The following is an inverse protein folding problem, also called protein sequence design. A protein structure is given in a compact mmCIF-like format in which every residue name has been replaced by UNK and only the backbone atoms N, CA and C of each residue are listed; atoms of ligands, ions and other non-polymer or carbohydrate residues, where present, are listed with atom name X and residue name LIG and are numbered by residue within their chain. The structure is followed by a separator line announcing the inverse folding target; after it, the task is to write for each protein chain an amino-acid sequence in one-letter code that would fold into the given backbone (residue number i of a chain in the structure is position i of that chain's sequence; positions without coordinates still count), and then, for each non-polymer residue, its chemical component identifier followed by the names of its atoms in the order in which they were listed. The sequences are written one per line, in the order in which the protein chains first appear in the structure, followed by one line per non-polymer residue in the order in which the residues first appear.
data_IF_572311510892
#
_entry.id   IF_572311510892
#
_cell.length_a   1.000
_cell.length_b   1.000
_cell.length_c   1.000
_cell.angle_alpha   90.00
_cell.angle_beta   90.00
_cell.angle_gamma   90.00
#
_symmetry.space_group_name_H-M   'P 1'
#
loop_
_entity.id
_entity.type
_entity.pdbx_description
1 polymer ?
#
# COMPACT_ATOMS: atom_id res chain seq x y z
N UNK A 1 -20.96 59.48 -22.67
CA UNK A 1 -21.36 58.96 -21.05
C UNK A 1 -21.74 57.11 -21.14
N UNK A 2 -22.39 56.85 -22.17
CA UNK A 2 -23.19 55.31 -21.99
C UNK A 2 -21.96 54.36 -21.99
N UNK A 3 -20.63 54.87 -22.26
CA UNK A 3 -19.81 53.55 -22.55
C UNK A 3 -18.96 53.55 -20.88
N UNK A 4 -19.14 54.21 -20.14
CA UNK A 4 -18.72 54.32 -18.52
C UNK A 4 -19.81 53.00 -18.06
N UNK A 5 -20.87 53.38 -17.93
CA UNK A 5 -21.75 52.52 -17.65
C UNK A 5 -21.57 51.34 -17.94
N UNK A 6 -21.45 51.18 -19.22
CA UNK A 6 -21.43 49.26 -19.65
C UNK A 6 -19.86 49.13 -18.40
N UNK A 7 -18.88 49.85 -18.23
CA UNK A 7 -17.26 49.18 -18.20
C UNK A 7 -17.99 48.90 -16.56
N UNK A 8 -18.88 49.84 -15.83
CA UNK A 8 -19.02 49.63 -14.50
C UNK A 8 -19.54 48.39 -14.45
N UNK A 9 -20.88 47.94 -15.18
CA UNK A 9 -21.90 46.91 -14.99
C UNK A 9 -20.80 45.81 -15.35
N UNK A 10 -19.87 45.83 -16.32
CA UNK A 10 -19.09 44.13 -16.82
C UNK A 10 -17.94 44.00 -15.75
N UNK A 11 -17.55 45.11 -15.02
CA UNK A 11 -16.68 45.13 -13.81
C UNK A 11 -17.33 44.52 -12.34
N UNK A 12 -18.69 44.77 -11.98
CA UNK A 12 -19.40 44.44 -11.04
C UNK A 12 -19.51 42.92 -11.49
N UNK A 13 -20.00 42.48 -12.63
CA UNK A 13 -20.11 41.03 -12.80
C UNK A 13 -19.06 40.21 -13.19
N UNK A 14 -17.58 40.33 -13.09
CA UNK A 14 -16.82 40.07 -12.99
C UNK A 14 -16.20 39.94 -11.80
N UNK A 15 -16.38 40.81 -10.57
CA UNK A 15 -16.32 41.17 -9.49
C UNK A 15 -16.81 39.97 -8.73
N UNK A 16 -18.04 40.36 -9.02
CA UNK A 16 -19.76 39.03 -8.65
C UNK A 16 -18.92 37.30 -8.97
N UNK A 17 -18.37 36.88 -10.60
CA UNK A 17 -18.09 35.94 -10.50
C UNK A 17 -16.90 35.12 -10.00
N UNK A 18 -15.53 36.60 -9.33
CA UNK A 18 -14.93 36.28 -8.91
C UNK A 18 -14.81 36.05 -6.88
N UNK A 19 -15.93 36.64 -6.53
CA UNK A 19 -16.12 36.55 -4.95
C UNK A 19 -16.75 35.15 -4.67
N UNK A 20 -17.68 34.85 -6.32
CA UNK A 20 -18.02 33.38 -6.49
C UNK A 20 -17.36 32.22 -6.36
N UNK A 21 -16.22 32.01 -7.31
CA UNK A 21 -14.87 31.03 -7.18
C UNK A 21 -14.48 30.96 -6.33
N UNK A 22 -13.88 32.26 -5.55
CA UNK A 22 -12.93 32.09 -3.90
C UNK A 22 -14.37 31.52 -2.76
N UNK A 23 -15.33 32.17 -2.89
CA UNK A 23 -16.53 31.41 -2.03
C UNK A 23 -16.59 29.96 -2.10
N UNK A 24 -16.69 29.86 -3.27
CA UNK A 24 -16.69 27.91 -3.70
C UNK A 24 -15.37 27.68 -3.41
N UNK A 25 -14.14 27.77 -3.65
CA UNK A 25 -12.97 27.12 -3.33
C UNK A 25 -12.58 26.87 -1.52
N UNK A 26 -13.17 28.37 -1.04
CA UNK A 26 -13.35 28.58 0.25
C UNK A 26 -14.12 27.24 0.93
N UNK A 27 -15.12 27.43 0.82
CA UNK A 27 -16.86 26.48 1.68
C UNK A 27 -16.85 24.85 1.13
N UNK A 28 -15.99 24.84 -0.10
CA UNK A 28 -15.89 23.28 -0.92
C UNK A 28 -14.32 22.33 -1.22
N UNK A 29 -13.65 23.35 -1.38
CA UNK A 29 -12.53 22.64 -1.24
C UNK A 29 -11.73 22.18 0.08
N UNK A 30 -11.65 23.21 0.88
CA UNK A 30 -11.22 23.35 2.05
C UNK A 30 -12.00 23.11 3.65
N UNK A 31 -13.38 22.66 3.15
CA UNK A 31 -13.80 22.12 4.15
C UNK A 31 -13.54 20.36 4.44
N UNK A 32 -13.26 19.82 5.36
CA UNK A 32 -12.58 19.15 5.86
C UNK A 32 -13.54 17.79 6.22
N UNK A 33 -13.40 16.55 5.51
CA UNK A 33 -14.71 15.71 6.04
C UNK A 33 -14.41 15.46 6.78
N UNK A 34 -15.41 15.18 7.90
CA UNK A 34 -15.12 14.89 9.11
C UNK A 34 -15.02 13.22 9.21
N UNK A 35 -13.80 13.12 9.35
CA UNK A 35 -13.36 11.71 9.61
C UNK A 35 -12.81 11.60 10.91
N UNK A 36 -13.41 11.06 11.81
CA UNK A 36 -13.26 10.97 13.18
C UNK A 36 -11.77 9.55 13.45
N UNK A 37 -11.14 9.22 12.12
CA UNK A 37 -10.05 8.28 12.97
C UNK A 37 -9.19 8.54 11.21
N UNK A 38 -8.09 8.27 11.30
CA UNK A 38 -6.93 8.18 10.57
C UNK A 38 -7.18 6.19 9.71
N UNK A 39 -8.18 5.93 8.69
CA UNK A 39 -7.92 4.21 8.21
C UNK A 39 -8.25 4.54 6.92
N UNK A 40 -7.83 3.49 6.22
CA UNK A 40 -7.80 3.35 4.95
C UNK A 40 -9.27 2.96 3.80
N UNK A 41 -8.89 3.45 3.24
CA UNK A 41 -10.77 2.91 2.41
C UNK A 41 -9.95 2.42 1.12
N UNK A 42 -10.49 1.17 1.13
CA UNK A 42 -10.18 0.06 -0.40
C UNK A 42 -11.06 0.21 -1.15
N UNK A 43 -10.71 0.60 -2.48
CA UNK A 43 -11.12 0.29 -3.71
C UNK A 43 -10.78 -0.95 -4.58
N UNK A 44 -11.72 -2.17 -4.79
CA UNK A 44 -11.77 -2.92 -5.37
C UNK A 44 -11.97 -3.14 -6.64
N UNK A 45 -11.12 -3.60 -7.70
CA UNK A 45 -11.59 -3.60 -8.98
C UNK A 45 -13.03 -3.93 -9.82
N UNK A 46 -13.86 -3.86 -9.18
CA UNK A 46 -15.31 -4.24 -9.40
C UNK A 46 -16.32 -2.90 -8.46
N UNK A 47 -15.72 -1.87 -7.69
CA UNK A 47 -16.38 -0.96 -6.99
C UNK A 47 -16.92 -0.27 -7.86
N UNK A 48 -18.04 0.54 -7.90
CA UNK A 48 -18.09 1.98 -8.66
C UNK A 48 -18.60 3.06 -7.67
N UNK A 49 -18.54 4.13 -8.46
CA UNK A 49 -18.78 5.06 -7.75
C UNK A 49 -19.59 5.09 -6.55
N UNK A 50 -21.18 4.66 -6.30
CA UNK A 50 -22.02 4.36 -5.53
C UNK A 50 -21.17 3.21 -4.32
N UNK A 51 -20.71 2.21 -4.83
CA UNK A 51 -19.60 1.64 -3.52
C UNK A 51 -18.83 2.18 -2.90
N UNK A 52 -18.36 2.98 -3.45
CA UNK A 52 -16.59 4.21 -3.15
C UNK A 52 -17.55 5.00 -2.05
N UNK A 53 -18.60 5.77 -2.72
CA UNK A 53 -19.29 6.31 -1.49
C UNK A 53 -20.07 5.78 -0.08
N UNK A 54 -20.63 4.67 -0.47
CA UNK A 54 -21.10 4.03 0.87
C UNK A 54 -19.95 3.44 2.13
N UNK A 55 -18.79 3.04 0.98
CA UNK A 55 -17.56 2.65 1.71
C UNK A 55 -17.12 4.40 2.79
N UNK A 56 -16.94 5.04 2.11
CA UNK A 56 -16.62 6.42 3.13
C UNK A 56 -17.84 6.88 4.06
N UNK A 57 -18.94 6.91 3.28
CA UNK A 57 -20.11 6.50 4.91
C UNK A 57 -19.80 5.50 5.97
N UNK A 58 -19.92 4.45 5.49
CA UNK A 58 -19.47 3.21 6.32
C UNK A 58 -18.02 3.06 7.09
N UNK A 59 -17.31 3.83 6.48
CA UNK A 59 -16.02 2.99 7.43
C UNK A 59 -15.55 4.57 8.14
N UNK A 60 -15.49 5.70 7.76
CA UNK A 60 -15.43 6.97 8.20
C UNK A 60 -16.27 7.83 8.65
N UNK A 61 -17.38 6.99 9.37
CA UNK A 61 -18.56 7.91 9.68
C UNK A 61 -18.84 9.21 9.13
N UNK A 62 -18.47 9.35 8.13
CA UNK A 62 -18.54 10.52 7.68
C UNK A 62 -20.07 11.15 7.38
N UNK A 63 -20.70 12.11 7.26
CA UNK A 63 -22.32 12.53 7.68
C UNK A 63 -22.33 13.20 6.10
N UNK A 64 -21.13 14.16 5.93
CA UNK A 64 -21.30 14.85 4.86
C UNK A 64 -19.94 14.54 3.61
N UNK A 65 -20.46 14.07 2.44
CA UNK A 65 -19.71 14.09 1.25
C UNK A 65 -20.08 15.03 -0.10
N UNK A 66 -21.33 16.12 0.50
CA UNK A 66 -21.76 16.98 -0.91
C UNK A 66 -20.55 17.35 -1.11
N UNK A 67 -19.21 18.05 -0.60
CA UNK A 67 -18.58 18.70 -1.88
C UNK A 67 -17.28 17.18 -2.71
N UNK A 68 -17.48 16.53 -1.94
CA UNK A 68 -16.67 15.26 -2.68
C UNK A 68 -17.65 15.06 -3.88
N UNK A 69 -19.05 14.90 -3.67
CA UNK A 69 -19.74 14.55 -4.44
C UNK A 69 -19.41 15.09 -5.82
N UNK A 70 -19.60 16.09 -5.39
CA UNK A 70 -19.59 17.70 -6.54
C UNK A 70 -18.35 17.51 -7.24
N UNK A 71 -17.32 17.62 -6.66
CA UNK A 71 -15.82 17.27 -7.41
C UNK A 71 -16.26 16.09 -8.72
N UNK A 72 -16.25 14.95 -8.01
CA UNK A 72 -16.35 13.54 -8.62
C UNK A 72 -17.20 14.11 -9.78
N UNK A 73 -18.70 14.86 -9.52
CA UNK A 73 -19.59 14.86 -10.54
C UNK A 73 -19.45 15.66 -11.72
N UNK A 74 -18.65 16.42 -11.00
CA UNK A 74 -17.20 17.40 -12.25
C UNK A 74 -16.18 17.46 -12.82
N UNK A 75 -15.70 15.59 -12.76
CA UNK A 75 -14.71 15.37 -13.86
C UNK A 75 -15.03 13.71 -13.50
N UNK A 76 -14.22 13.27 -14.60
CA UNK A 76 -14.74 11.96 -15.31
C UNK A 76 -14.24 10.90 -14.27
N UNK A 77 -14.27 10.97 -12.83
CA UNK A 77 -13.27 10.18 -11.94
C UNK A 77 -14.58 8.85 -12.07
N UNK A 78 -15.99 9.10 -12.02
CA UNK A 78 -16.95 8.26 -11.93
C UNK A 78 -16.46 7.03 -13.12
N UNK A 79 -15.92 7.31 -14.49
CA UNK A 79 -16.11 6.29 -15.61
C UNK A 79 -14.34 5.86 -15.14
N UNK A 80 -13.81 6.42 -14.71
CA UNK A 80 -12.03 5.93 -13.98
C UNK A 80 -11.80 6.10 -12.72
N UNK A 81 -12.67 4.77 -11.73
CA UNK A 81 -12.00 4.57 -10.62
C UNK A 81 -10.97 3.74 -10.56
N UNK A 82 -9.76 4.58 -9.69
CA UNK A 82 -8.50 3.20 -9.45
C UNK A 82 -8.67 2.38 -8.46
N UNK A 83 -8.46 1.69 -8.45
CA UNK A 83 -8.29 0.68 -7.31
C UNK A 83 -7.08 1.11 -6.52
N UNK A 84 -7.42 0.58 -5.07
CA UNK A 84 -6.36 0.67 -4.30
C UNK A 84 -7.08 0.71 -3.10
N UNK A 85 -5.67 1.04 -2.27
CA UNK A 85 -5.64 1.49 -0.60
C UNK A 85 -5.47 2.81 -0.14
N UNK A 86 -5.96 4.02 0.21
CA UNK A 86 -5.83 5.25 -0.04
C UNK A 86 -6.12 5.23 1.45
N UNK A 87 -5.23 5.99 2.45
CA UNK A 87 -5.50 6.37 3.44
C UNK A 87 -5.56 7.80 3.63
N UNK A 88 -7.00 7.68 3.78
CA UNK A 88 -7.61 9.12 4.94
C UNK A 88 -7.74 9.20 6.16
N UNK A 89 -6.90 10.84 6.49
CA UNK A 89 -6.88 11.24 7.55
C UNK A 89 -7.76 12.17 8.31
N UNK A 90 -8.11 12.57 9.58
CA UNK A 90 -8.87 13.76 9.80
C UNK A 90 -8.30 15.45 9.18
N UNK A 91 -7.48 15.22 9.23
CA UNK A 91 -7.16 16.79 8.35
C UNK A 91 -6.56 16.66 7.16
N UNK A 92 -7.24 15.90 6.23
CA UNK A 92 -7.31 15.61 5.15
C UNK A 92 -8.64 16.67 4.79
N UNK A 93 -8.59 17.47 4.04
CA UNK A 93 -9.31 18.54 2.97
C UNK A 93 -10.36 17.53 1.68
N UNK A 94 -11.57 18.15 1.45
CA UNK A 94 -12.02 17.39 0.36
C UNK A 94 -11.47 17.42 -0.76
N UNK A 95 -10.66 18.33 -1.44
CA UNK A 95 -10.01 18.17 -2.35
C UNK A 95 -8.87 17.55 -2.56
N UNK A 96 -7.77 17.43 -1.24
CA UNK A 96 -7.11 16.48 -1.12
C UNK A 96 -7.46 15.01 -1.49
N UNK A 97 -8.55 14.59 -0.85
CA UNK A 97 -9.36 13.36 -0.70
C UNK A 97 -9.71 12.72 -2.14
N UNK A 98 -10.35 14.21 -2.98
CA UNK A 98 -10.23 14.01 -4.65
C UNK A 98 -9.26 13.59 -5.27
N UNK A 99 -8.50 14.44 -5.23
CA UNK A 99 -7.10 14.75 -5.69
C UNK A 99 -6.24 12.88 -5.64
N UNK A 100 -5.85 12.59 -4.56
CA UNK A 100 -5.83 11.43 -4.23
C UNK A 100 -6.58 10.20 -4.93
N UNK A 101 -7.70 10.62 -4.97
CA UNK A 101 -8.82 9.07 -5.73
C UNK A 101 -8.73 9.19 -7.19
N UNK A 102 -8.71 10.53 -7.66
CA UNK A 102 -8.69 10.83 -9.09
C UNK A 102 -7.40 10.71 -9.86
N UNK A 103 -6.10 11.08 -9.01
CA UNK A 103 -4.81 10.47 -9.67
C UNK A 103 -4.26 9.21 -9.19
N UNK A 104 -4.85 7.84 -8.76
CA UNK A 104 -4.88 6.91 -8.22
C UNK A 104 -3.59 6.65 -7.34
N UNK A 105 -3.08 7.66 -6.87
CA UNK A 105 -1.87 7.54 -5.90
C UNK A 105 -2.19 6.90 -4.81
N UNK A 106 -1.97 5.36 -4.61
CA UNK A 106 -2.29 4.78 -3.68
C UNK A 106 -1.14 4.94 -2.51
N UNK A 107 -1.70 4.27 -1.00
CA UNK A 107 -0.82 4.98 0.05
C UNK A 107 -0.11 3.22 0.27
N UNK A 108 0.82 3.18 0.80
CA UNK A 108 1.36 1.83 0.67
C UNK A 108 0.97 1.45 2.61
N UNK A 109 0.59 -0.15 2.51
CA UNK A 109 0.42 -0.55 3.66
C UNK A 109 1.20 -1.82 4.27
N UNK A 110 1.45 -1.65 5.71
CA UNK A 110 2.23 -2.40 6.60
C UNK A 110 1.39 -3.92 6.15
N UNK A 111 2.66 -4.96 4.91
CA UNK A 111 2.48 -6.29 5.57
C UNK A 111 3.47 -6.68 6.17
N UNK A 112 3.01 -7.91 7.10
CA UNK A 112 3.76 -8.36 8.25
C UNK A 112 3.80 -9.61 7.87
N UNK A 113 5.12 -10.31 7.05
CA UNK A 113 5.05 -11.46 7.24
C UNK A 113 5.41 -12.61 7.67
N UNK A 114 4.45 -13.04 8.96
CA UNK A 114 4.92 -13.73 9.96
C UNK A 114 6.24 -14.92 9.65
N UNK A 115 6.56 -15.78 10.40
CA UNK A 115 7.50 -16.88 10.61
C UNK A 115 6.35 -17.73 10.26
N UNK A 116 6.30 -18.35 9.34
CA UNK A 116 5.62 -19.73 9.10
C UNK A 116 5.75 -21.06 8.65
N UNK A 117 5.42 -22.42 8.97
CA UNK A 117 5.90 -22.86 8.93
C UNK A 117 5.16 -24.02 7.08
N UNK A 118 4.65 -23.52 6.75
CA UNK A 118 4.25 -23.90 5.49
C UNK A 118 3.54 -23.08 4.34
N UNK A 119 4.04 -22.93 3.17
CA UNK A 119 3.97 -22.02 2.11
C UNK A 119 2.01 -21.38 2.11
N UNK A 120 1.44 -22.46 2.66
CA UNK A 120 -0.13 -22.68 2.58
C UNK A 120 -0.40 -21.39 3.51
N UNK A 121 -0.04 -21.35 4.46
CA UNK A 121 -0.30 -20.84 5.45
C UNK A 121 0.48 -19.28 5.30
N UNK A 122 1.69 -18.80 4.90
CA UNK A 122 1.82 -17.72 4.38
C UNK A 122 1.20 -17.24 3.62
N UNK A 123 0.63 -17.45 2.45
CA UNK A 123 -0.14 -17.19 1.21
C UNK A 123 -1.08 -16.56 2.06
N UNK A 124 -1.80 -17.88 3.33
CA UNK A 124 -3.53 -17.48 3.73
C UNK A 124 -3.41 -15.81 4.79
N UNK A 125 -1.62 -15.68 5.00
CA UNK A 125 -1.49 -14.58 6.05
C UNK A 125 -1.49 -12.98 5.06
N UNK A 126 -0.63 -14.04 3.95
CA UNK A 126 -0.29 -12.26 2.93
C UNK A 126 -1.55 -11.89 2.28
N UNK A 127 -3.00 -12.79 1.78
CA UNK A 127 -4.33 -12.68 1.11
C UNK A 127 -4.95 -11.74 2.11
N UNK A 128 -4.80 -12.13 3.21
CA UNK A 128 -6.07 -11.18 4.35
C UNK A 128 -5.44 -10.03 4.20
N UNK A 129 -4.51 -9.27 3.57
CA UNK A 129 -3.99 -7.91 3.57
C UNK A 129 -3.59 -7.50 2.05
N UNK A 130 -3.29 -8.04 0.98
CA UNK A 130 -3.43 -7.33 -0.03
C UNK A 130 -4.95 -8.22 -0.89
N UNK A 131 -5.00 -7.85 -2.00
CA UNK A 131 -6.23 -7.53 -3.16
C UNK A 131 -6.30 -8.82 -3.27
N UNK A 132 -4.88 -9.32 -4.09
CA UNK A 132 -4.72 -11.13 -4.22
C UNK A 132 -5.08 -11.94 -3.41
N UNK A 133 -5.60 -13.11 -3.56
CA UNK A 133 -6.25 -14.54 -3.14
C UNK A 133 -5.01 -15.38 -2.86
N UNK A 134 -5.13 -16.02 -1.59
CA UNK A 134 -4.31 -17.05 -1.28
C UNK A 134 -4.25 -17.93 -2.40
N UNK A 135 -5.37 -18.31 -3.18
CA UNK A 135 -5.09 -19.84 -3.99
C UNK A 135 -4.26 -18.79 -5.17
N UNK A 136 -3.64 -17.82 -5.39
CA UNK A 136 -2.93 -17.45 -6.60
C UNK A 136 -1.58 -17.35 -5.94
N UNK A 137 -1.56 -16.89 -4.72
CA UNK A 137 -0.29 -16.97 -4.41
C UNK A 137 0.37 -18.69 -4.08
N UNK A 138 -0.62 -19.86 -3.64
CA UNK A 138 -0.13 -20.63 -3.41
C UNK A 138 0.23 -21.17 -4.45
N UNK A 139 0.06 -21.54 -5.53
CA UNK A 139 -0.42 -21.53 -6.81
C UNK A 139 1.02 -21.75 -7.74
N UNK A 140 1.49 -20.29 -7.82
CA UNK A 140 3.23 -20.10 -8.09
C UNK A 140 3.59 -20.43 -7.19
N UNK A 141 3.70 -20.92 -5.91
CA UNK A 141 5.34 -21.05 -5.00
C UNK A 141 5.12 -22.60 -5.20
N UNK A 142 3.86 -23.10 -5.98
CA UNK A 142 4.19 -24.74 -5.65
C UNK A 142 4.85 -25.23 -7.21
N UNK A 143 4.36 -24.08 -7.98
CA UNK A 143 4.71 -24.17 -9.79
C UNK A 143 6.44 -24.48 -9.32
N UNK A 144 7.04 -25.94 -9.80
CA UNK A 144 8.54 -25.75 -9.56
C UNK A 144 9.08 -25.08 -10.80
N UNK A 145 8.34 -24.90 -12.16
CA UNK A 145 8.72 -24.19 -13.10
C UNK A 145 8.84 -22.41 -13.05
N UNK A 146 8.23 -22.54 -11.88
CA UNK A 146 8.11 -20.58 -11.68
C UNK A 146 9.42 -20.74 -10.60
N UNK A 147 9.30 -21.27 -9.69
CA UNK A 147 10.10 -21.47 -8.77
C UNK A 147 11.81 -21.48 -8.98
N UNK A 148 11.98 -22.49 -10.08
CA UNK A 148 13.41 -22.59 -10.54
C UNK A 148 13.93 -21.42 -11.49
N UNK A 149 13.11 -20.02 -12.14
CA UNK A 149 13.15 -19.01 -12.84
C UNK A 149 13.69 -18.12 -11.71
N UNK A 150 13.36 -17.94 -10.49
CA UNK A 150 13.28 -17.36 -9.41
C UNK A 150 15.00 -18.22 -8.52
N UNK A 151 15.41 -19.03 -9.29
CA UNK A 151 16.34 -19.60 -8.45
C UNK A 151 16.40 -20.73 -7.12
N UNK A 152 15.04 -21.03 -6.76
CA UNK A 152 14.82 -21.84 -5.99
C UNK A 152 14.24 -23.24 -6.46
N UNK A 153 13.86 -24.04 -5.53
CA UNK A 153 13.18 -25.46 -5.58
C UNK A 153 12.09 -25.19 -4.51
N UNK A 154 10.75 -26.59 -4.75
CA UNK A 154 9.94 -26.44 -3.68
C UNK A 154 10.96 -26.54 -1.80
N UNK A 155 11.67 -27.14 -2.11
CA UNK A 155 12.48 -27.41 -0.62
C UNK A 155 13.02 -25.85 0.24
N UNK A 156 13.51 -25.04 -0.93
CA UNK A 156 14.08 -24.10 -0.55
C UNK A 156 14.00 -22.78 -0.47
N UNK A 157 12.32 -22.35 -1.65
CA UNK A 157 11.73 -21.28 -1.66
C UNK A 157 10.86 -20.78 -0.57
N UNK A 158 11.15 -21.55 0.85
CA UNK A 158 10.50 -20.82 1.87
C UNK A 158 11.58 -19.73 2.49
N UNK A 159 12.97 -19.66 2.30
CA UNK A 159 13.67 -19.36 2.75
C UNK A 159 14.06 -17.63 1.97
N UNK A 160 13.54 -18.04 0.65
CA UNK A 160 12.71 -16.59 0.53
C UNK A 160 12.27 -15.12 1.15
N UNK A 161 11.05 -15.98 2.25
CA UNK A 161 10.30 -15.22 2.76
C UNK A 161 10.99 -15.00 4.19
N UNK A 162 11.57 -13.79 4.43
CA UNK A 162 12.09 -13.54 5.48
C UNK A 162 11.34 -12.28 6.54
N UNK A 163 10.88 -13.01 7.65
CA UNK A 163 9.84 -12.78 8.14
C UNK A 163 10.21 -11.16 8.94
N UNK A 164 9.44 -10.42 8.42
CA UNK A 164 9.28 -8.31 8.64
C UNK A 164 8.28 -7.84 8.56
N UNK A 165 8.00 -7.00 8.51
CA UNK A 165 6.96 -5.82 8.20
C UNK A 165 7.49 -5.32 6.69
N UNK A 166 6.70 -5.57 5.48
CA UNK A 166 7.34 -4.49 4.11
C UNK A 166 6.36 -3.14 4.25
N UNK A 167 6.42 -1.97 3.37
CA UNK A 167 5.92 -1.47 2.66
C UNK A 167 5.50 -2.15 1.21
N UNK A 168 3.94 -2.05 0.65
CA UNK A 168 3.79 -2.76 -0.36
C UNK A 168 2.38 -2.04 -0.58
N UNK A 169 1.91 -2.19 -2.16
CA UNK A 169 0.92 -1.48 -2.43
C UNK A 169 -0.37 -2.51 -2.37
N UNK A 170 -1.64 -2.52 -1.83
CA UNK A 170 -2.59 -3.55 -1.42
C UNK A 170 -2.76 -3.93 -2.89
N UNK A 171 -2.82 -2.99 -3.90
CA UNK A 171 -3.23 -4.22 -5.38
C UNK A 171 -2.07 -4.93 -6.02
N UNK A 172 -1.14 -4.99 -5.53
CA UNK A 172 0.39 -6.08 -5.59
C UNK A 172 0.10 -7.12 -5.86
N UNK A 173 -0.14 -7.43 -7.15
CA UNK A 173 -0.19 -9.05 -7.90
C UNK A 173 0.77 -10.12 -6.72
N UNK A 174 0.44 -11.57 -6.78
CA UNK A 174 0.89 -12.69 -6.04
C UNK A 174 2.94 -12.72 -6.93
N UNK A 175 2.63 -12.86 -8.13
CA UNK A 175 3.89 -12.53 -8.42
C UNK A 175 4.82 -11.34 -8.58
N UNK A 176 4.31 -9.89 -8.49
CA UNK A 176 5.27 -8.90 -7.73
C UNK A 176 5.41 -8.92 -6.37
N UNK A 177 4.46 -9.46 -5.85
CA UNK A 177 5.06 -9.92 -4.30
C UNK A 177 6.12 -10.76 -3.88
N UNK A 178 5.99 -11.85 -4.92
CA UNK A 178 7.09 -12.85 -4.84
C UNK A 178 7.98 -12.11 -4.92
N UNK A 179 8.42 -11.10 -6.51
CA UNK A 179 9.42 -10.88 -6.95
C UNK A 179 10.12 -9.76 -5.74
N UNK A 180 9.32 -9.07 -5.18
CA UNK A 180 9.26 -8.26 -4.02
C UNK A 180 10.11 -9.07 -3.43
N UNK A 181 9.74 -10.02 -2.45
CA UNK A 181 10.65 -10.89 -1.68
C UNK A 181 11.74 -11.06 -2.35
N UNK A 182 12.12 -11.36 -3.51
CA UNK A 182 13.39 -11.91 -3.57
C UNK A 182 14.42 -10.94 -3.67
N UNK A 183 14.07 -9.56 -4.15
CA UNK A 183 14.72 -8.36 -4.15
C UNK A 183 15.50 -8.11 -2.88
N UNK A 184 13.54 -8.04 -1.61
CA UNK A 184 14.61 -7.91 -0.77
C UNK A 184 15.76 -8.77 0.11
N UNK A 185 15.53 -10.09 -0.22
CA UNK A 185 16.33 -11.33 0.30
C UNK A 185 18.06 -11.11 -0.48
N UNK A 186 17.65 -10.23 -1.39
CA UNK A 186 18.82 -10.34 -2.16
C UNK A 186 19.44 -9.41 -2.15
N UNK A 187 19.29 -8.22 -2.25
CA UNK A 187 19.55 -6.62 -1.22
C UNK A 187 20.28 -6.73 0.44
N UNK A 188 19.68 -7.58 1.25
CA UNK A 188 19.94 -7.84 2.66
C UNK A 188 21.39 -8.62 2.17
N UNK A 189 21.90 -9.48 1.71
CA UNK A 189 23.47 -9.73 1.05
C UNK A 189 23.98 -8.97 0.76
N UNK A 190 24.16 -8.09 0.02
CA UNK A 190 24.73 -7.65 -0.81
C UNK A 190 25.27 -6.42 -0.26
N UNK A 191 24.93 -5.47 0.69
CA UNK A 191 24.94 -3.30 1.01
C UNK A 191 24.89 -3.25 2.19
N UNK A 192 24.48 -4.01 3.28
CA UNK A 192 24.04 -3.93 4.47
C UNK A 192 24.68 -5.21 5.40
N UNK A 193 25.84 -5.66 5.19
CA UNK A 193 26.13 -7.31 6.03
C UNK A 193 25.23 -6.79 7.17
N UNK A 194 24.67 -7.70 7.55
CA UNK A 194 24.12 -7.73 8.78
C UNK A 194 23.89 -6.99 9.66
N UNK A 195 24.17 -6.04 9.97
CA UNK A 195 24.11 -5.04 11.65
C UNK A 195 23.88 -5.95 12.08
N UNK A 196 24.83 -6.56 12.43
CA UNK A 196 24.65 -7.68 13.87
C UNK A 196 23.42 -7.22 14.78
N UNK A 197 22.71 -7.43 14.60
CA UNK A 197 21.05 -7.42 15.21
C UNK A 197 21.00 -8.71 15.66
N UNK A 198 21.03 -8.90 17.20
CA UNK A 198 21.32 -10.04 18.09
C UNK A 198 20.62 -10.82 17.84
N UNK A 199 20.88 -11.89 16.34
CA UNK A 199 20.42 -12.88 16.38
C UNK A 199 20.40 -14.02 18.11
N UNK A 200 21.43 -13.84 18.54
CA UNK A 200 22.13 -14.45 19.57
C UNK A 200 20.83 -14.17 20.99
N UNK A 201 19.85 -13.16 20.78
CA UNK A 201 18.57 -12.52 21.56
C UNK A 201 17.12 -13.28 21.45
N UNK A 202 17.05 -13.93 20.35
CA UNK A 202 16.15 -15.24 19.63
C UNK A 202 16.26 -16.10 19.44
N UNK A 203 17.25 -16.67 19.45
CA UNK A 203 17.61 -18.11 19.30
C UNK A 203 17.50 -18.90 20.63
N UNK A 204 16.53 -19.87 20.76
CA UNK A 204 17.10 -20.98 22.48
C UNK A 204 18.59 -21.31 21.81
N UNK A 205 19.35 -21.12 23.84
CA UNK A 205 20.27 -21.22 23.98
C UNK A 205 20.58 -22.47 23.01
N UNK A 206 20.38 -23.02 22.78
CA UNK A 206 19.98 -24.80 22.12
C UNK A 206 20.57 -24.59 20.87
N UNK A 207 19.89 -23.74 20.14
CA UNK A 207 20.25 -23.45 18.60
C UNK A 207 21.59 -22.88 18.68
N UNK A 208 21.88 -21.73 19.33
CA UNK A 208 23.46 -20.56 19.46
C UNK A 208 24.59 -22.04 19.60
N UNK A 209 24.17 -22.89 20.65
CA UNK A 209 25.50 -23.61 20.87
C UNK A 209 26.16 -24.64 19.54
N UNK A 210 24.25 -24.74 19.02
CA UNK A 210 25.04 -25.95 17.63
C UNK A 210 25.45 -25.11 16.42
N UNK A 211 25.11 -23.61 16.15
CA UNK A 211 25.57 -23.11 15.38
C UNK A 211 27.22 -22.38 15.98
N UNK A 212 27.67 -21.95 16.97
CA UNK A 212 28.99 -22.02 17.53
C UNK A 212 29.87 -23.61 17.03
N UNK A 213 29.07 -25.04 17.37
CA UNK A 213 29.83 -26.30 17.00
C UNK A 213 29.98 -26.47 15.71
N UNK A 214 28.87 -26.19 14.82
CA UNK A 214 28.68 -26.39 13.65
C UNK A 214 30.23 -25.37 12.52
N UNK A 215 29.73 -24.11 13.05
CA UNK A 215 31.17 -23.02 12.74
C UNK A 215 32.64 -23.71 13.22
N UNK A 216 32.88 -24.03 14.02
CA UNK A 216 34.21 -24.70 14.66
C UNK A 216 34.56 -25.79 13.91
N UNK A 217 33.59 -26.56 13.45
CA UNK A 217 33.58 -27.55 12.44
C UNK A 217 34.55 -27.59 11.68
N UNK A 218 33.77 -26.78 10.60
CA UNK A 218 34.01 -25.83 9.60
C UNK A 218 35.66 -24.90 9.05
N UNK A 219 35.71 -24.55 10.54
CA UNK A 219 37.25 -23.99 10.71
C UNK A 219 38.13 -25.12 10.89
N UNK A 220 37.94 -25.75 11.66
CA UNK A 220 39.04 -27.26 11.40
C UNK A 220 38.75 -27.84 10.42
N UNK A 221 38.16 -27.98 9.44
CA UNK A 221 38.71 -28.83 8.01
C UNK A 221 39.40 -28.05 7.40
N UNK A 222 39.05 -26.81 7.28
CA UNK A 222 39.75 -25.46 6.28
C UNK A 222 41.34 -25.46 6.83
N UNK A 223 41.21 -25.67 8.03
CA UNK A 223 42.94 -25.98 8.70
C UNK A 223 43.66 -27.01 8.22
N UNK A 224 42.94 -28.34 8.39
CA UNK A 224 43.39 -29.18 7.61
C UNK A 224 43.74 -29.78 6.44
N UNK A 225 43.49 -28.81 5.41
CA UNK A 225 43.59 -28.95 4.08
C UNK A 225 45.15 -27.74 3.42
N UNK A 226 45.27 -27.59 4.55
CA UNK A 226 47.11 -26.81 4.10
C UNK A 226 48.80 -27.72 4.63
#
# INVERSE_FOLDING_TARGET
MKNKKVIYIVGSIVLLILIGVVACKTLILNTPLKIEKAAYLYIDSDDNIDSVYTKLKKDFHTSDITGLRMLISCSNYAENIHEGAYKLKPTDNTWHIFHQLKSGHQTPIRLTVPSVRTLGALAKSVSRRLMTDSASIASLLNDSTYCSTLGYNQYTIPALFIPNTYEVYWTMSAEDFIKRMKKNTTGSGTRNGWKKQKVSALLPKKWQLWLLSSKKKQLIRQKSQW
#
